data_IF_557198763273
#
_entry.id   IF_557198763273
#
_cell.length_a   1.000
_cell.length_b   1.000
_cell.length_c   1.000
_cell.angle_alpha   90.00
_cell.angle_beta   90.00
_cell.angle_gamma   90.00
#
_symmetry.space_group_name_H-M   'P 1'
#
loop_
_entity.id
_entity.type
_entity.pdbx_description
1 polymer ?
#
# COMPACT_ATOMS: atom_id res chain seq x y z
N UNK A 1 34.64 9.29 17.66
CA UNK A 1 34.05 9.95 17.12
C UNK A 1 33.75 9.90 15.46
N UNK A 2 33.20 8.81 14.81
CA UNK A 2 33.46 8.69 13.94
C UNK A 2 31.15 8.06 13.54
N UNK A 3 30.57 7.06 14.60
CA UNK A 3 29.33 7.14 14.48
C UNK A 3 28.38 7.94 14.60
N UNK A 4 28.42 9.34 14.96
CA UNK A 4 27.38 10.42 15.38
C UNK A 4 27.17 10.58 14.26
N UNK A 5 27.92 11.07 12.95
CA UNK A 5 26.98 11.18 11.79
C UNK A 5 26.33 10.49 11.14
N UNK A 6 26.58 9.44 10.96
CA UNK A 6 25.97 8.39 10.44
C UNK A 6 24.31 8.28 11.49
N UNK A 7 24.52 8.49 12.50
CA UNK A 7 23.14 8.40 12.99
C UNK A 7 22.21 9.73 12.53
N UNK A 8 22.59 10.38 12.27
CA UNK A 8 22.12 11.68 12.43
C UNK A 8 21.69 12.04 10.95
N UNK A 9 22.12 11.52 9.57
CA UNK A 9 21.69 11.17 9.10
C UNK A 9 20.47 10.27 7.99
N UNK A 10 20.89 8.88 8.86
CA UNK A 10 19.30 8.34 8.72
C UNK A 10 18.36 8.54 9.61
N UNK A 11 18.08 9.41 10.51
CA UNK A 11 17.33 9.87 11.16
C UNK A 11 16.69 11.22 10.70
N UNK A 12 17.89 12.02 9.66
CA UNK A 12 17.16 13.01 8.98
C UNK A 12 16.73 12.36 7.88
N UNK A 13 17.00 11.23 6.81
CA UNK A 13 15.89 10.09 5.67
C UNK A 13 14.89 10.10 6.68
N UNK A 14 14.60 9.14 7.61
CA UNK A 14 13.26 8.35 8.13
C UNK A 14 12.63 10.09 8.18
N UNK A 15 13.00 11.14 9.08
CA UNK A 15 12.20 12.56 8.70
C UNK A 15 11.64 12.64 7.57
N UNK A 16 12.17 13.18 6.43
CA UNK A 16 11.96 13.41 5.45
C UNK A 16 10.70 12.03 4.59
N UNK A 17 11.22 10.47 4.73
CA UNK A 17 10.57 9.71 3.83
C UNK A 17 8.97 9.83 5.09
N UNK A 18 9.07 10.15 6.37
CA UNK A 18 7.57 10.53 7.65
C UNK A 18 6.89 11.49 6.44
N UNK A 19 7.44 12.50 6.17
CA UNK A 19 6.76 13.75 5.58
C UNK A 19 5.98 13.06 4.34
N UNK A 20 7.18 13.02 3.54
CA UNK A 20 6.47 12.23 2.23
C UNK A 20 5.08 11.29 2.32
N UNK A 21 5.54 10.72 2.96
CA UNK A 21 4.03 9.38 3.64
C UNK A 21 2.45 10.20 4.04
N UNK A 22 2.94 10.97 4.90
CA UNK A 22 2.04 11.86 5.45
C UNK A 22 1.51 13.02 4.02
N UNK A 23 2.18 13.34 3.43
CA UNK A 23 2.13 14.48 2.24
C UNK A 23 0.91 13.23 0.97
N UNK A 24 1.92 11.94 0.55
CA UNK A 24 0.54 11.11 -0.22
C UNK A 24 -0.41 11.02 0.27
N UNK A 25 -0.50 10.85 1.63
CA UNK A 25 -1.91 10.10 2.15
C UNK A 25 -2.67 11.37 2.72
N UNK A 26 -2.62 12.47 2.95
CA UNK A 26 -3.25 13.83 2.89
C UNK A 26 -3.65 13.99 1.00
N UNK A 27 -2.98 13.99 0.13
CA UNK A 27 -3.76 13.67 -0.78
C UNK A 27 -4.26 12.76 -1.59
N UNK A 28 -4.54 12.02 -1.00
CA UNK A 28 -5.35 10.50 -1.44
C UNK A 28 -6.51 10.89 -0.94
N UNK A 29 -6.61 10.94 0.89
CA UNK A 29 -7.37 11.04 1.45
C UNK A 29 -8.42 12.31 0.83
N UNK A 30 -7.58 13.61 0.49
CA UNK A 30 -8.07 14.79 0.66
C UNK A 30 -8.52 15.28 -0.60
N UNK A 31 -7.51 15.25 -1.83
CA UNK A 31 -7.62 15.62 -3.44
C UNK A 31 -8.29 14.77 -4.23
N UNK A 32 -7.89 13.16 -3.51
CA UNK A 32 -8.80 12.11 -4.37
C UNK A 32 -9.82 11.42 -4.10
N UNK A 33 -9.99 12.04 -2.53
CA UNK A 33 -11.41 11.29 -2.05
C UNK A 33 -10.97 9.53 -1.65
N UNK A 34 -10.18 9.38 -1.65
CA UNK A 34 -9.85 7.77 -1.43
C UNK A 34 -9.24 7.85 0.31
N UNK A 35 -10.05 6.63 0.72
CA UNK A 35 -9.97 6.47 1.96
C UNK A 35 -8.40 5.47 2.22
N UNK A 36 -7.83 6.19 3.61
CA UNK A 36 -6.64 5.73 3.75
C UNK A 36 -6.23 5.21 5.34
N UNK A 37 -5.51 4.58 5.25
CA UNK A 37 -5.38 4.46 6.82
C UNK A 37 -3.70 3.49 7.23
N UNK A 38 -3.30 4.20 8.42
CA UNK A 38 -1.71 3.78 8.64
C UNK A 38 -1.61 1.91 8.60
N UNK A 39 -0.45 1.48 7.70
CA UNK A 39 -1.01 -0.07 7.39
C UNK A 39 0.75 -0.44 8.87
N UNK A 40 0.58 -1.99 9.07
CA UNK A 40 1.19 -2.28 9.72
C UNK A 40 2.93 -1.72 9.61
N UNK A 41 3.50 -2.39 8.56
CA UNK A 41 4.58 -1.64 8.14
C UNK A 41 5.67 -2.97 8.77
N UNK A 42 7.03 -2.96 8.00
CA UNK A 42 7.85 -4.08 8.36
C UNK A 42 8.46 -3.64 9.83
N UNK A 43 9.15 -4.44 10.27
CA UNK A 43 10.27 -4.19 11.33
C UNK A 43 11.34 -4.94 11.08
N UNK A 44 12.99 -4.48 11.81
CA UNK A 44 13.96 -5.10 11.63
C UNK A 44 13.31 -6.81 12.64
N UNK A 45 13.69 -7.43 12.11
CA UNK A 45 13.15 -9.22 12.58
C UNK A 45 13.93 -9.29 13.69
N UNK A 46 13.66 -9.55 14.93
CA UNK A 46 14.06 -10.22 16.55
C UNK A 46 14.37 -11.39 15.68
N UNK A 47 15.68 -12.12 15.58
CA UNK A 47 15.78 -13.57 15.70
C UNK A 47 15.12 -14.40 15.44
N UNK A 48 14.89 -14.73 14.18
CA UNK A 48 15.01 -16.55 14.03
C UNK A 48 15.72 -16.32 12.12
N UNK A 49 17.04 -16.39 12.09
CA UNK A 49 17.77 -16.65 10.98
C UNK A 49 18.45 -15.68 10.18
N UNK A 50 17.92 -14.20 10.81
CA UNK A 50 18.99 -13.02 10.48
C UNK A 50 18.57 -12.56 9.05
N UNK A 51 17.76 -12.75 8.08
CA UNK A 51 17.71 -12.40 6.79
C UNK A 51 16.28 -11.98 6.42
N UNK A 52 15.96 -11.32 6.57
CA UNK A 52 14.24 -10.49 6.70
C UNK A 52 14.08 -9.35 7.30
N UNK A 53 12.68 -9.04 6.91
CA UNK A 53 12.15 -7.91 7.83
C UNK A 53 10.95 -8.83 7.97
N UNK A 54 10.79 -8.52 9.30
CA UNK A 54 9.41 -9.37 9.85
C UNK A 54 8.17 -7.66 9.91
N UNK A 55 7.13 -8.39 10.47
CA UNK A 55 5.67 -7.17 10.21
C UNK A 55 6.15 -7.05 11.86
N UNK A 56 5.95 -5.34 11.75
CA UNK A 56 6.40 -4.43 13.01
C UNK A 56 4.62 -5.19 13.81
N UNK A 57 3.72 -5.65 13.33
CA UNK A 57 2.89 -5.75 14.47
C UNK A 57 3.03 -7.02 15.52
N UNK A 58 2.27 -7.23 16.88
CA UNK A 58 2.87 -8.34 17.58
C UNK A 58 2.58 -9.45 17.01
N UNK A 59 1.66 -9.70 16.12
CA UNK A 59 1.43 -11.17 15.65
C UNK A 59 2.91 -12.19 15.48
N UNK A 60 2.97 -13.09 16.06
CA UNK A 60 4.73 -13.65 15.85
C UNK A 60 4.33 -14.71 14.51
N UNK A 61 3.38 -14.82 14.11
CA UNK A 61 3.01 -15.58 13.37
C UNK A 61 2.49 -14.96 11.61
N UNK A 62 2.66 -13.53 11.69
CA UNK A 62 2.20 -12.87 10.90
C UNK A 62 2.07 -13.64 9.40
N UNK A 63 0.83 -13.53 8.71
CA UNK A 63 0.91 -14.22 7.46
C UNK A 63 1.41 -13.43 6.05
N UNK A 64 1.02 -12.43 6.72
CA UNK A 64 1.09 -10.78 5.64
C UNK A 64 2.14 -9.68 6.37
N UNK A 65 3.47 -10.04 6.36
CA UNK A 65 4.55 -8.94 7.00
C UNK A 65 4.52 -7.45 6.33
N UNK A 66 3.78 -7.17 7.15
CA UNK A 66 3.60 -5.49 6.82
C UNK A 66 2.66 -5.06 6.12
N UNK A 67 1.89 -5.71 4.94
CA UNK A 67 1.19 -5.86 4.01
C UNK A 67 -0.24 -5.66 4.94
N UNK A 68 -0.89 -5.46 6.02
CA UNK A 68 -2.23 -5.21 6.76
C UNK A 68 -2.45 -4.26 7.62
N UNK A 69 -3.64 -3.94 7.45
CA UNK A 69 -3.86 -2.86 8.38
C UNK A 69 -3.56 -3.34 10.01
N UNK A 70 -2.97 -2.70 10.69
CA UNK A 70 -2.88 -2.90 12.10
C UNK A 70 -3.69 -2.32 13.27
N UNK A 71 -3.85 -0.87 13.38
CA UNK A 71 -4.15 -0.24 14.59
C UNK A 71 -4.64 1.37 13.55
N UNK A 72 -5.92 1.69 13.12
CA UNK A 72 -7.14 1.15 13.16
C UNK A 72 -7.38 -0.17 12.15
N UNK A 73 -8.44 -0.60 12.13
CA UNK A 73 -8.60 -1.77 11.44
C UNK A 73 -9.28 -1.00 9.98
N UNK A 74 -9.28 -1.81 8.69
CA UNK A 74 -9.80 -1.37 7.23
C UNK A 74 -11.11 -0.47 7.10
N UNK A 75 -11.94 -1.12 7.86
CA UNK A 75 -13.33 -0.33 7.76
C UNK A 75 -12.94 1.17 8.45
N UNK A 76 -12.04 1.80 9.19
CA UNK A 76 -11.73 3.14 9.63
C UNK A 76 -11.31 3.81 8.47
N UNK A 77 -10.61 3.42 7.48
CA UNK A 77 -10.32 3.83 6.52
C UNK A 77 -11.22 5.18 5.88
N UNK A 78 -10.49 6.24 6.14
CA UNK A 78 -11.20 7.91 6.08
C UNK A 78 -10.02 8.80 4.88
N UNK A 79 -11.22 9.77 4.40
CA UNK A 79 -10.77 10.74 3.85
C UNK A 79 -10.83 12.06 4.63
N UNK A 80 -10.71 12.16 6.06
CA UNK A 80 -10.78 13.10 7.05
C UNK A 80 -9.42 13.38 7.53
N UNK A 81 -9.32 14.52 6.56
CA UNK A 81 -7.36 15.00 6.89
C UNK A 81 -7.75 15.63 8.33
N UNK A 82 -8.45 15.57 9.45
CA UNK A 82 -7.73 15.75 10.64
C UNK A 82 -7.29 14.17 11.54
N UNK A 83 -8.36 13.38 10.66
CA UNK A 83 -7.90 11.63 11.59
C UNK A 83 -6.57 11.11 11.03
N UNK A 84 -6.41 11.55 9.67
CA UNK A 84 -5.15 11.52 8.34
C UNK A 84 -3.76 11.82 9.25
N UNK A 85 -3.69 13.36 9.42
CA UNK A 85 -2.74 14.24 10.22
C UNK A 85 -2.70 13.49 11.67
N UNK A 86 -3.26 13.29 12.46
CA UNK A 86 -3.13 12.66 13.75
C UNK A 86 -2.66 10.77 13.66
N UNK A 87 -2.69 10.53 12.68
CA UNK A 87 -2.29 9.00 12.46
C UNK A 87 -0.72 9.11 12.25
N UNK A 88 -0.25 9.56 11.11
CA UNK A 88 0.96 10.24 10.82
C UNK A 88 1.78 10.78 11.78
N UNK A 89 1.31 11.98 12.69
CA UNK A 89 2.04 12.45 13.71
C UNK A 89 2.58 11.21 14.91
N UNK A 90 1.53 10.61 15.12
CA UNK A 90 1.71 9.42 16.24
C UNK A 90 2.55 8.34 15.61
N UNK A 91 2.28 8.27 13.91
CA UNK A 91 3.16 6.91 13.56
C UNK A 91 3.74 7.33 12.39
N UNK A 92 4.55 8.00 12.07
CA UNK A 92 5.28 8.64 10.95
C UNK A 92 5.82 8.10 10.06
N UNK A 93 6.26 6.92 10.29
CA UNK A 93 6.73 5.50 9.37
C UNK A 93 5.74 4.46 8.65
N UNK A 94 4.55 4.91 9.56
CA UNK A 94 3.53 3.49 8.78
C UNK A 94 3.13 4.25 7.63
N UNK A 95 3.40 2.57 6.75
CA UNK A 95 3.06 2.72 5.31
C UNK A 95 1.65 3.04 5.29
N UNK A 96 1.24 3.68 3.76
CA UNK A 96 -0.23 4.16 3.33
C UNK A 96 -1.05 3.22 2.80
N UNK A 97 -2.03 2.98 3.50
CA UNK A 97 -3.11 1.70 3.04
C UNK A 97 -4.31 2.53 2.38
N UNK A 98 -4.65 1.86 1.69
CA UNK A 98 -5.77 2.21 0.79
C UNK A 98 -7.00 1.26 0.39
N UNK A 99 -8.55 2.08 0.98
CA UNK A 99 -9.65 0.89 1.17
C UNK A 99 -9.65 1.04 -0.25
N UNK A 100 -9.88 0.24 -1.14
CA UNK A 100 -10.17 -0.11 -2.46
C UNK A 100 -11.65 -0.34 -2.76
N UNK A 101 -12.33 0.07 -4.01
CA UNK A 101 -13.90 0.02 -4.35
C UNK A 101 -14.70 1.06 -3.88
N UNK A 102 -15.84 0.88 -3.88
CA UNK A 102 -16.80 2.25 -3.80
C UNK A 102 -16.38 3.41 -4.72
N UNK A 103 -16.24 4.86 -3.97
CA UNK A 103 -15.55 5.54 -4.80
C UNK A 103 -13.93 5.92 -5.05
N UNK A 104 -13.15 5.13 -4.01
CA UNK A 104 -11.65 4.66 -4.30
C UNK A 104 -11.63 3.61 -5.82
N UNK A 105 -10.30 3.57 -6.01
CA UNK A 105 -10.03 3.02 -7.18
C UNK A 105 -10.23 1.25 -6.55
N UNK A 106 -10.67 0.48 -7.25
CA UNK A 106 -10.59 -1.33 -7.78
C UNK A 106 -8.88 -1.75 -7.87
N UNK A 107 -8.37 -2.55 -6.90
CA UNK A 107 -7.18 -2.93 -7.38
C UNK A 107 -6.97 -4.49 -8.16
N UNK A 108 -6.54 -4.93 -9.28
CA UNK A 108 -6.12 -5.96 -9.84
C UNK A 108 -4.87 -6.55 -8.84
N UNK A 109 -4.46 -7.27 -8.48
CA UNK A 109 -3.59 -7.81 -7.67
C UNK A 109 -3.39 -9.14 -8.81
N UNK A 110 -1.66 -9.48 -9.18
CA UNK A 110 -1.39 -10.22 -9.81
C UNK A 110 0.35 -10.90 -9.13
N UNK A 111 0.24 -12.58 -8.87
CA UNK A 111 1.73 -12.59 -8.48
C UNK A 111 3.01 -11.49 -9.29
N UNK A 112 3.88 -11.10 -8.84
CA UNK A 112 5.10 -9.85 -8.99
C UNK A 112 5.71 -10.55 -10.92
N UNK A 113 6.00 -11.64 -10.88
CA UNK A 113 6.62 -11.95 -12.21
C UNK A 113 4.86 -12.30 -13.38
N UNK A 114 3.53 -12.23 -13.12
CA UNK A 114 2.62 -12.15 -13.61
C UNK A 114 2.37 -10.84 -14.29
N UNK A 115 2.17 -9.98 -13.05
CA UNK A 115 2.13 -8.53 -13.13
C UNK A 115 2.58 -7.73 -14.01
N UNK A 116 4.12 -7.82 -14.19
CA UNK A 116 5.06 -7.45 -14.78
C UNK A 116 5.01 -7.96 -16.40
N UNK A 117 4.91 -9.18 -16.57
CA UNK A 117 4.23 -9.34 -17.45
C UNK A 117 3.16 -9.06 -17.94
N UNK A 118 1.90 -8.81 -17.30
CA UNK A 118 0.43 -8.21 -17.96
C UNK A 118 1.22 -6.61 -18.26
N UNK A 119 1.73 -6.04 -17.54
CA UNK A 119 1.88 -4.50 -17.90
C UNK A 119 2.55 -4.51 -19.25
N UNK A 120 3.57 -5.57 -19.86
CA UNK A 120 4.12 -5.33 -21.44
C UNK A 120 2.53 -5.64 -22.26
N UNK A 121 1.77 -6.76 -22.00
CA UNK A 121 1.05 -7.17 -22.64
C UNK A 121 -0.22 -5.47 -22.58
N UNK A 122 -0.47 -5.27 -21.82
CA UNK A 122 -1.67 -4.30 -21.93
C UNK A 122 -0.78 -2.70 -22.45
N UNK A 123 -0.20 -2.75 -22.24
CA UNK A 123 1.07 -1.85 -23.21
C UNK A 123 0.73 -1.74 -24.78
N UNK A 124 1.47 -2.79 -25.40
CA UNK A 124 1.31 -3.69 -26.09
C UNK A 124 0.29 -3.80 -26.87
N UNK A 125 -1.01 -3.56 -26.34
CA UNK A 125 -2.53 -3.42 -26.69
C UNK A 125 -3.12 -1.75 -26.60
N UNK A 126 -2.37 -1.02 -26.51
CA UNK A 126 -2.61 0.41 -26.44
C UNK A 126 -3.40 0.58 -25.01
N UNK A 127 -3.32 -0.09 -24.02
CA UNK A 127 -4.06 0.22 -22.60
C UNK A 127 -3.63 1.46 -21.99
N UNK A 128 -4.31 1.94 -21.17
CA UNK A 128 -4.04 3.43 -20.59
C UNK A 128 -3.38 2.78 -19.63
N UNK A 129 -3.03 2.33 -18.59
CA UNK A 129 -2.76 2.43 -17.49
C UNK A 129 -3.09 2.89 -16.44
N UNK A 130 -3.49 2.81 -14.95
CA UNK A 130 -3.25 3.60 -14.05
C UNK A 130 -2.13 3.84 -13.04
N UNK A 131 -2.05 3.97 -11.43
CA UNK A 131 -0.61 3.56 -11.30
C UNK A 131 -0.46 2.03 -10.71
N UNK A 132 0.37 2.00 -10.51
CA UNK A 132 0.82 0.41 -10.58
C UNK A 132 1.42 0.49 -8.75
N UNK A 133 1.43 -0.70 -7.98
CA UNK A 133 1.67 -0.54 -6.83
C UNK A 133 2.56 -2.08 -7.06
N UNK A 134 4.12 -1.78 -7.25
CA UNK A 134 5.01 -3.20 -7.58
C UNK A 134 5.30 -3.49 -5.96
N UNK A 135 5.38 -4.72 -5.53
CA UNK A 135 5.63 -5.10 -4.53
C UNK A 135 6.99 -6.62 -5.02
N UNK A 136 7.78 -7.31 -3.87
CA UNK A 136 8.69 -8.55 -4.58
C UNK A 136 7.39 -9.69 -4.90
N UNK A 137 6.36 -9.72 -4.18
CA UNK A 137 5.58 -11.12 -4.22
C UNK A 137 4.24 -10.68 -4.78
N UNK A 138 3.61 -9.33 -5.07
CA UNK A 138 2.73 -9.15 -5.72
C UNK A 138 2.72 -7.39 -6.51
N UNK A 139 2.07 -7.49 -7.42
CA UNK A 139 1.91 -6.18 -8.19
C UNK A 139 -0.13 -6.06 -7.94
N UNK A 140 0.00 -4.49 -7.58
CA UNK A 140 -1.29 -4.33 -7.70
C UNK A 140 -1.69 -3.09 -8.93
N UNK A 141 -2.33 -3.29 -9.61
CA UNK A 141 -2.80 -2.48 -11.04
C UNK A 141 -4.20 -1.45 -10.43
N UNK A 142 -4.24 -0.28 -10.34
CA UNK A 142 -5.25 0.16 -9.62
C UNK A 142 -6.13 0.70 -10.92
N UNK A 143 -7.08 0.16 -11.22
CA UNK A 143 -7.67 0.44 -12.02
C UNK A 143 -9.56 1.67 -11.67
N UNK A 144 -10.20 1.79 -12.18
CA UNK A 144 -11.68 2.19 -12.21
C UNK A 144 -12.57 1.56 -11.45
N UNK A 145 -13.05 1.91 -10.79
CA UNK A 145 -14.52 1.71 -9.49
C UNK A 145 -15.16 0.59 -10.15
N UNK A 146 -15.12 -0.66 -9.76
CA UNK A 146 -16.68 -1.47 -10.13
C UNK A 146 -16.91 -2.17 -9.45
N UNK A 147 -18.03 -2.58 -9.31
CA UNK A 147 -19.14 -3.55 -8.50
C UNK A 147 -18.75 -4.79 -8.99
N UNK A 148 -18.73 -6.33 -7.87
CA UNK A 148 -18.87 -7.35 -8.13
C UNK A 148 -19.87 -7.69 -9.05
N UNK A 149 -20.60 -7.60 -8.95
CA UNK A 149 -21.90 -7.44 -10.09
C UNK A 149 -21.76 -7.30 -11.09
N UNK A 150 -20.92 -5.92 -11.69
CA UNK A 150 -20.43 -5.20 -12.92
C UNK A 150 -18.99 -6.39 -13.45
N UNK A 151 -18.28 -6.92 -12.61
CA UNK A 151 -16.81 -7.41 -12.63
C UNK A 151 -17.64 -8.89 -13.45
N UNK A 152 -18.60 -9.36 -12.91
CA UNK A 152 -19.35 -10.85 -13.10
C UNK A 152 -19.75 -10.46 -14.70
N UNK A 153 -20.58 -9.64 -14.81
CA UNK A 153 -20.96 -9.71 -16.52
C UNK A 153 -19.75 -9.22 -17.13
N UNK A 154 -19.38 -8.22 -16.98
CA UNK A 154 -17.96 -8.48 -17.68
C UNK A 154 -17.13 -9.92 -17.63
N UNK A 155 -16.56 -10.69 -17.44
CA UNK A 155 -16.05 -11.68 -17.02
C UNK A 155 -16.88 -12.94 -17.72
N UNK A 156 -17.87 -13.02 -17.60
CA UNK A 156 -19.47 -13.75 -18.21
C UNK A 156 -19.05 -13.31 -19.74
N UNK A 157 -19.33 -11.83 -20.39
CA UNK A 157 -19.34 -11.93 -21.71
C UNK A 157 -17.46 -11.77 -22.31
N UNK A 158 -16.81 -12.20 -21.57
CA UNK A 158 -15.64 -12.44 -22.40
C UNK A 158 -15.43 -13.86 -22.98
N UNK A 159 -16.41 -14.60 -23.29
CA UNK A 159 -16.00 -16.41 -22.66
C UNK A 159 -14.92 -16.83 -22.14
N UNK A 160 -14.78 -16.01 -20.96
CA UNK A 160 -13.42 -17.10 -19.60
C UNK A 160 -14.04 -17.24 -18.92
N UNK A 161 -14.69 -18.12 -18.65
CA UNK A 161 -15.25 -19.06 -17.67
C UNK A 161 -15.98 -20.26 -18.67
#
# INVERSE_FOLDING_TARGET
MREILGRRRRLRLRRKEGAARLDAALTFATAWQWPVLPGAGTAPAALRDGRGLGCACPDPDCAVPGAHPFDPALLAATTDERMVRWWWSNRPTAPVMLATGGRAPCAVSLPALAGAKALVALDRMGMRLGPVVATPTRWSLLVAPYTLERLGELLYSKDWV
#
